data_IF_567237365351
#
_entry.id   IF_567237365351
#
_cell.length_a   1.000
_cell.length_b   1.000
_cell.length_c   1.000
_cell.angle_alpha   90.00
_cell.angle_beta   90.00
_cell.angle_gamma   90.00
#
_symmetry.space_group_name_H-M   'P 1'
#
loop_
_entity.id
_entity.type
_entity.pdbx_description
1 polymer ?
#
# COMPACT_ATOMS: atom_id res chain seq x y z
N UNK A 1 5.91 -27.42 -29.42
CA UNK A 1 5.17 -25.84 -29.64
C UNK A 1 3.79 -27.31 -30.13
N UNK A 2 2.55 -26.58 -29.41
CA UNK A 2 1.27 -27.37 -29.14
C UNK A 2 0.63 -26.81 -30.23
N UNK A 3 -0.16 -27.16 -31.13
CA UNK A 3 -0.48 -26.05 -32.38
C UNK A 3 -2.36 -26.31 -31.53
N UNK A 4 -3.09 -25.19 -32.39
CA UNK A 4 -4.77 -25.59 -31.73
C UNK A 4 -5.34 -25.13 -33.25
N UNK A 5 -6.23 -25.46 -33.48
CA UNK A 5 -7.23 -25.11 -34.43
C UNK A 5 -8.41 -23.98 -34.01
N UNK A 6 -8.38 -23.68 -35.20
CA UNK A 6 -9.49 -21.70 -34.81
C UNK A 6 -10.43 -22.40 -34.04
N UNK A 7 -11.59 -23.29 -34.13
CA UNK A 7 -12.48 -23.41 -33.61
C UNK A 7 -12.04 -24.15 -31.85
N UNK A 8 -11.37 -24.39 -31.55
CA UNK A 8 -10.62 -25.09 -30.00
C UNK A 8 -10.01 -23.67 -29.66
N UNK A 9 -9.29 -22.16 -30.05
CA UNK A 9 -9.68 -20.95 -29.80
C UNK A 9 -10.25 -20.61 -29.66
N UNK A 10 -11.96 -20.56 -30.63
CA UNK A 10 -13.22 -19.76 -30.42
C UNK A 10 -13.60 -20.27 -28.88
N UNK A 11 -13.54 -22.12 -29.15
CA UNK A 11 -14.33 -22.47 -27.50
C UNK A 11 -13.93 -22.05 -26.16
N UNK A 12 -12.22 -21.70 -26.06
CA UNK A 12 -11.34 -21.31 -24.82
C UNK A 12 -11.53 -20.06 -25.05
N UNK A 13 -11.55 -18.74 -25.89
CA UNK A 13 -11.90 -17.69 -25.71
C UNK A 13 -13.85 -17.87 -25.07
N UNK A 14 -14.46 -18.31 -25.73
CA UNK A 14 -15.94 -18.13 -25.17
C UNK A 14 -16.00 -18.48 -24.01
N UNK A 15 -15.25 -19.57 -23.43
CA UNK A 15 -15.41 -20.15 -22.12
C UNK A 15 -14.94 -18.92 -20.94
N UNK A 16 -13.57 -18.16 -21.48
CA UNK A 16 -12.87 -17.05 -20.52
C UNK A 16 -13.55 -16.19 -20.63
N UNK A 17 -14.78 -15.59 -21.45
CA UNK A 17 -15.42 -14.66 -21.72
C UNK A 17 -16.80 -15.20 -20.74
N UNK A 18 -16.85 -16.16 -20.59
CA UNK A 18 -18.33 -16.53 -19.50
C UNK A 18 -17.87 -16.41 -18.24
N UNK A 19 -16.72 -16.43 -17.68
CA UNK A 19 -15.88 -16.45 -16.52
C UNK A 19 -16.08 -15.30 -16.42
N UNK A 20 -15.01 -14.24 -16.81
CA UNK A 20 -15.08 -12.98 -16.89
C UNK A 20 -15.89 -12.13 -17.06
N UNK A 21 -17.17 -11.92 -17.88
CA UNK A 21 -17.98 -11.12 -18.24
C UNK A 21 -18.35 -10.88 -16.72
N UNK A 22 -19.29 -11.58 -15.70
CA UNK A 22 -19.59 -11.47 -14.63
C UNK A 22 -18.74 -10.64 -14.09
N UNK A 23 -17.79 -11.10 -13.51
CA UNK A 23 -16.56 -9.99 -12.95
C UNK A 23 -16.63 -8.95 -13.77
N UNK A 24 -16.82 -8.65 -14.86
CA UNK A 24 -16.10 -7.27 -14.98
C UNK A 24 -17.54 -6.55 -14.51
N UNK A 25 -18.41 -7.10 -14.82
CA UNK A 25 -19.74 -6.68 -14.38
C UNK A 25 -20.01 -6.04 -13.26
N UNK A 26 -19.86 -6.70 -12.38
CA UNK A 26 -19.88 -6.56 -11.03
C UNK A 26 -18.78 -4.94 -10.47
N UNK A 27 -17.68 -5.71 -11.13
CA UNK A 27 -16.59 -4.11 -11.01
C UNK A 27 -17.06 -2.29 -11.85
N UNK A 28 -17.57 -2.73 -12.82
CA UNK A 28 -18.57 -1.29 -13.55
C UNK A 28 -20.09 -1.69 -12.77
N UNK A 29 -20.80 -1.66 -12.18
CA UNK A 29 -21.61 -1.85 -11.10
C UNK A 29 -21.09 -1.54 -9.24
N UNK A 30 -19.72 -2.41 -9.26
CA UNK A 30 -19.58 -1.18 -7.85
C UNK A 30 -18.77 -0.53 -8.30
N UNK A 31 -18.47 0.06 -9.33
CA UNK A 31 -18.05 1.55 -9.60
C UNK A 31 -18.80 2.53 -9.87
N UNK A 32 -20.05 2.63 -10.37
CA UNK A 32 -20.91 3.33 -10.50
C UNK A 32 -21.94 3.53 -9.20
N UNK A 33 -22.03 3.02 -8.10
CA UNK A 33 -22.45 2.60 -6.87
C UNK A 33 -21.94 3.23 -5.83
N UNK A 34 -20.23 3.29 -6.03
CA UNK A 34 -18.96 3.88 -5.15
C UNK A 34 -19.42 5.34 -5.60
N UNK A 35 -19.03 5.32 -6.97
CA UNK A 35 -19.32 7.27 -7.12
C UNK A 35 -20.49 8.20 -6.85
N UNK A 36 -21.43 7.42 -7.32
CA UNK A 36 -22.88 7.79 -6.62
C UNK A 36 -22.87 8.28 -5.05
N UNK A 37 -22.52 7.17 -4.37
CA UNK A 37 -22.24 7.52 -2.53
C UNK A 37 -21.51 7.89 -2.08
N UNK A 38 -20.33 7.99 -3.01
CA UNK A 38 -19.42 9.05 -1.95
C UNK A 38 -19.82 10.21 -2.80
N UNK A 39 -20.11 10.55 -3.96
CA UNK A 39 -21.11 11.78 -4.18
C UNK A 39 -21.60 12.50 -3.05
N UNK A 40 -22.60 12.16 -2.86
CA UNK A 40 -23.82 11.60 -1.70
C UNK A 40 -23.12 12.25 -0.38
N UNK A 41 -21.67 11.78 -0.06
CA UNK A 41 -21.78 11.52 1.01
C UNK A 41 -21.87 12.69 2.37
N UNK A 42 -22.36 12.23 3.48
CA UNK A 42 -22.72 13.63 4.08
C UNK A 42 -21.51 13.52 5.22
N UNK A 43 -21.10 14.90 5.63
CA UNK A 43 -20.11 14.92 6.68
C UNK A 43 -20.44 14.65 8.08
N UNK A 44 -19.63 13.62 8.58
CA UNK A 44 -20.15 12.29 9.87
C UNK A 44 -20.70 13.14 10.99
N UNK A 45 -20.03 14.89 11.19
CA UNK A 45 -20.23 15.53 12.50
C UNK A 45 -21.60 16.54 12.28
N UNK A 46 -22.62 16.69 13.47
CA UNK A 46 -23.34 17.88 13.58
C UNK A 46 -22.81 19.19 13.12
N UNK A 47 -20.92 19.15 13.48
CA UNK A 47 -21.19 20.57 13.36
C UNK A 47 -19.32 20.70 12.96
N UNK A 48 -18.90 21.74 11.86
CA UNK A 48 -17.47 21.84 11.92
C UNK A 48 -16.93 21.88 13.14
N UNK A 49 -15.79 21.98 13.37
CA UNK A 49 -14.84 22.32 14.35
C UNK A 49 -14.24 23.72 13.63
N UNK A 50 -13.62 24.84 14.44
CA UNK A 50 -13.44 26.02 13.79
C UNK A 50 -11.72 25.40 13.02
N UNK A 51 -11.72 26.25 11.82
CA UNK A 51 -10.73 25.74 10.31
C UNK A 51 -11.00 24.21 10.33
N UNK A 52 -11.93 23.47 10.75
CA UNK A 52 -12.29 22.57 9.85
C UNK A 52 -12.83 22.31 8.63
N UNK A 53 -13.61 23.15 8.40
CA UNK A 53 -14.62 23.30 7.32
C UNK A 53 -13.19 24.19 6.20
N UNK A 54 -12.57 25.34 6.71
CA UNK A 54 -11.48 25.75 5.44
C UNK A 54 -10.66 24.74 5.22
N UNK A 55 -9.93 24.19 5.62
CA UNK A 55 -9.37 23.14 5.85
C UNK A 55 -10.07 21.63 4.60
N UNK A 56 -10.97 21.11 4.94
CA UNK A 56 -11.87 20.49 3.67
C UNK A 56 -12.11 21.11 2.67
N UNK A 57 -12.22 22.20 2.69
CA UNK A 57 -12.55 23.23 1.12
C UNK A 57 -10.97 23.07 0.31
N UNK A 58 -10.04 23.63 0.79
CA UNK A 58 -9.00 23.42 0.76
C UNK A 58 -8.69 21.92 -0.11
N UNK A 59 -8.57 21.09 0.66
CA UNK A 59 -8.58 19.70 0.32
C UNK A 59 -9.36 19.27 -1.55
N UNK A 60 -10.43 19.76 -0.81
CA UNK A 60 -11.86 19.23 -2.21
C UNK A 60 -11.30 19.84 -3.13
N UNK A 61 -10.81 21.35 -3.30
CA UNK A 61 -10.49 22.35 -4.28
C UNK A 61 -9.04 21.70 -4.69
N UNK A 62 -7.87 21.18 -4.06
CA UNK A 62 -6.98 20.86 -4.73
C UNK A 62 -6.75 19.60 -5.49
N UNK A 63 -8.14 17.96 -4.80
CA UNK A 63 -8.18 16.91 -5.85
C UNK A 63 -9.35 17.58 -7.04
N UNK A 64 -9.95 18.76 -7.08
CA UNK A 64 -10.46 18.98 -8.05
C UNK A 64 -10.01 19.42 -9.59
N UNK A 65 -8.87 20.54 -8.81
CA UNK A 65 -7.70 20.96 -9.43
C UNK A 65 -6.91 20.11 -10.06
N UNK A 66 -6.32 18.81 -9.96
CA UNK A 66 -5.37 18.28 -10.09
C UNK A 66 -5.74 17.32 -11.70
N UNK A 67 -6.71 17.47 -12.09
CA UNK A 67 -7.30 16.88 -13.62
C UNK A 67 -6.76 18.22 -14.21
N UNK A 68 -6.98 20.18 -13.77
CA UNK A 68 -7.19 20.68 -15.15
C UNK A 68 -5.86 20.11 -16.23
N UNK A 69 -5.82 19.90 -17.53
CA UNK A 69 -4.98 19.72 -18.61
C UNK A 69 -3.73 19.95 -18.53
N UNK A 70 -3.45 21.34 -17.89
CA UNK A 70 -2.66 22.74 -17.71
C UNK A 70 -1.42 22.43 -16.65
N UNK A 71 -2.00 21.37 -15.52
CA UNK A 71 -0.88 20.66 -14.85
C UNK A 71 -0.43 19.47 -15.26
N UNK A 72 0.26 19.18 -15.71
CA UNK A 72 1.04 18.41 -15.61
C UNK A 72 1.87 17.86 -14.84
N UNK A 73 1.16 18.36 -13.57
CA UNK A 73 2.16 17.31 -12.04
C UNK A 73 1.31 17.40 -11.41
N UNK A 74 -0.16 17.31 -11.81
CA UNK A 74 -0.83 16.85 -10.34
C UNK A 74 -1.16 18.55 -9.18
N UNK A 75 -2.32 18.38 -8.62
CA UNK A 75 -2.08 19.45 -7.47
C UNK A 75 -1.68 19.08 -6.57
N UNK A 76 -0.85 19.90 -6.02
CA UNK A 76 0.00 19.48 -4.34
C UNK A 76 -0.51 20.32 -3.19
N UNK A 77 -1.17 20.25 -2.27
CA UNK A 77 -1.52 21.11 -0.91
C UNK A 77 -0.97 20.75 0.34
N UNK A 78 -0.12 21.83 0.95
CA UNK A 78 0.62 21.43 2.11
C UNK A 78 -0.10 21.92 3.24
N UNK A 79 -0.79 21.63 4.27
CA UNK A 79 -1.86 21.78 5.46
C UNK A 79 -0.86 21.42 6.72
N UNK A 80 -1.09 23.00 6.86
CA UNK A 80 -0.42 22.86 8.94
C UNK A 80 -1.16 23.10 9.44
N UNK A 81 -1.89 22.47 10.78
CA UNK A 81 -2.52 22.23 11.39
C UNK A 81 -3.19 21.81 12.67
N UNK A 82 -3.07 22.97 13.63
CA UNK A 82 -3.13 22.00 15.60
C UNK A 82 -3.26 21.19 15.69
N UNK A 83 -3.49 20.19 16.79
CA UNK A 83 -3.55 19.12 16.98
C UNK A 83 -5.23 19.29 17.32
N UNK A 84 -6.08 18.05 17.47
CA UNK A 84 -7.53 18.43 17.88
C UNK A 84 -8.59 18.75 16.94
N UNK A 85 -7.90 19.57 15.81
CA UNK A 85 -9.05 20.60 15.03
C UNK A 85 -9.63 19.15 13.61
N UNK A 86 -8.89 17.78 13.62
CA UNK A 86 -10.30 16.76 13.34
C UNK A 86 -9.29 16.61 12.03
N UNK A 87 -8.36 17.24 11.53
CA UNK A 87 -7.30 16.43 10.53
C UNK A 87 -7.48 15.44 9.28
N UNK A 88 -7.84 14.42 10.34
CA UNK A 88 -7.78 13.48 9.26
C UNK A 88 -9.23 12.99 8.31
N UNK A 89 -9.83 13.62 9.66
CA UNK A 89 -11.60 14.17 8.84
C UNK A 89 -11.58 14.54 7.65
N UNK A 90 -10.85 16.04 8.05
CA UNK A 90 -10.96 16.89 7.40
C UNK A 90 -10.53 16.59 5.68
N UNK A 91 -9.24 15.42 5.77
CA UNK A 91 -8.48 15.46 4.90
C UNK A 91 -9.29 14.19 3.61
N UNK A 92 -10.22 13.46 4.65
CA UNK A 92 -10.63 12.02 4.25
C UNK A 92 -11.91 12.43 3.35
N UNK A 93 -12.45 12.91 4.00
CA UNK A 93 -14.01 13.50 3.79
C UNK A 93 -14.09 14.32 2.50
N UNK A 94 -13.06 14.96 2.49
CA UNK A 94 -13.77 16.29 0.91
C UNK A 94 -12.67 15.54 -0.30
N UNK A 95 -11.39 14.40 0.13
CA UNK A 95 -11.01 13.57 -1.22
C UNK A 95 -12.06 12.88 -1.32
N UNK A 96 -12.87 11.80 -1.06
CA UNK A 96 -13.43 10.58 -1.10
C UNK A 96 -14.72 11.56 -1.54
N UNK A 97 -15.15 12.89 -1.23
CA UNK A 97 -16.47 13.05 -1.94
C UNK A 97 -15.80 13.78 -3.49
N UNK A 98 -14.80 14.58 -3.49
CA UNK A 98 -14.11 14.17 -5.08
C UNK A 98 -14.36 13.17 -5.47
N UNK A 99 -13.43 11.97 -5.18
CA UNK A 99 -13.43 11.22 -5.87
C UNK A 99 -14.73 10.31 -6.45
N UNK A 100 -15.41 10.57 -5.75
CA UNK A 100 -17.26 10.34 -5.85
C UNK A 100 -17.56 11.26 -7.27
N UNK A 101 -16.96 12.60 -7.50
CA UNK A 101 -17.50 13.32 -8.64
C UNK A 101 -15.90 13.48 -9.56
N UNK A 102 -15.35 12.23 -9.35
CA UNK A 102 -14.82 11.73 -10.79
C UNK A 102 -13.59 12.56 -10.49
N UNK A 103 -12.83 12.57 -9.14
CA UNK A 103 -11.53 13.36 -8.86
C UNK A 103 -10.70 11.88 -8.63
N UNK A 104 -10.10 11.46 -9.51
CA UNK A 104 -9.08 10.30 -8.80
C UNK A 104 -10.17 8.72 -8.68
N UNK A 105 -9.17 7.54 -9.19
CA UNK A 105 -9.81 6.08 -8.83
C UNK A 105 -9.42 5.62 -7.69
N UNK A 106 -8.15 5.87 -7.05
CA UNK A 106 -7.72 5.17 -5.96
C UNK A 106 -7.65 6.36 -4.97
N UNK A 107 -7.82 6.39 -3.62
CA UNK A 107 -7.34 7.00 -2.56
C UNK A 107 -6.32 6.59 -1.91
N UNK A 108 -5.02 6.77 -1.55
CA UNK A 108 -3.63 6.09 -0.52
C UNK A 108 -3.83 7.79 0.29
N UNK A 109 -3.84 6.75 1.88
CA UNK A 109 -3.67 7.17 2.96
C UNK A 109 -2.40 6.91 3.91
N UNK A 110 -1.18 7.79 3.76
CA UNK A 110 -0.14 7.37 4.01
C UNK A 110 0.29 8.42 5.47
N UNK A 111 0.74 6.99 6.19
CA UNK A 111 1.39 7.97 7.38
C UNK A 111 2.20 7.00 7.89
N UNK A 112 3.59 7.25 8.83
CA UNK A 112 4.21 7.11 9.39
C UNK A 112 4.26 6.01 10.71
N UNK A 113 3.20 5.89 11.03
CA UNK A 113 2.72 5.38 12.69
C UNK A 113 1.50 4.06 12.33
N UNK A 114 1.29 3.44 12.96
CA UNK A 114 0.37 2.36 13.08
C UNK A 114 -1.18 3.01 13.90
N UNK A 115 -0.46 3.71 14.71
CA UNK A 115 -2.11 4.90 15.87
C UNK A 115 -2.10 5.74 14.52
N UNK A 116 -1.57 6.36 13.82
CA UNK A 116 -2.18 7.27 12.53
C UNK A 116 -2.91 6.47 11.44
N UNK A 117 -2.64 5.25 10.89
CA UNK A 117 -3.62 4.36 10.46
C UNK A 117 -4.70 4.22 10.99
N UNK A 118 -5.00 3.39 12.19
CA UNK A 118 -6.07 3.36 12.92
C UNK A 118 -7.28 4.70 13.39
N UNK A 119 -6.48 6.08 13.27
CA UNK A 119 -7.12 6.99 12.74
C UNK A 119 -7.94 6.81 11.59
N UNK A 120 -7.42 6.82 10.80
CA UNK A 120 -8.17 6.45 9.52
C UNK A 120 -9.10 5.77 8.77
N UNK A 121 -8.79 4.34 10.10
CA UNK A 121 -9.84 3.42 9.96
C UNK A 121 -10.93 3.93 11.07
N UNK A 122 -11.13 4.74 11.63
CA UNK A 122 -12.03 4.99 12.43
C UNK A 122 -12.75 6.42 11.87
N UNK A 123 -11.81 6.76 11.04
CA UNK A 123 -13.01 8.07 10.40
C UNK A 123 -13.54 7.49 9.24
N UNK A 124 -13.03 6.05 8.34
CA UNK A 124 -14.01 5.47 7.52
C UNK A 124 -15.35 4.98 8.35
N UNK A 125 -15.17 4.24 9.39
CA UNK A 125 -16.03 3.56 10.20
C UNK A 125 -17.08 4.89 10.91
N UNK A 126 -16.60 5.95 11.22
CA UNK A 126 -17.90 7.16 10.98
C UNK A 126 -18.43 7.60 9.82
N UNK A 127 -17.61 7.50 9.08
CA UNK A 127 -18.49 7.89 7.23
C UNK A 127 -19.66 7.15 6.96
N UNK A 128 -19.31 5.89 7.21
CA UNK A 128 -19.79 4.44 6.96
C UNK A 128 -20.67 4.54 8.32
N UNK A 129 -20.94 4.97 9.20
CA UNK A 129 -22.02 4.90 10.57
C UNK A 129 -22.85 6.18 9.74
N UNK A 130 -22.27 7.39 9.49
CA UNK A 130 -23.34 8.52 9.06
C UNK A 130 -23.80 8.11 7.36
N UNK A 131 -23.33 7.21 6.47
CA UNK A 131 -23.73 6.91 5.72
C UNK A 131 -24.14 5.43 5.55
N UNK A 132 -25.19 4.65 5.63
CA UNK A 132 -24.86 3.12 5.74
C UNK A 132 -24.78 2.18 4.38
N UNK A 133 -24.92 3.81 3.34
CA UNK A 133 -25.04 2.79 1.48
C UNK A 133 -24.10 3.35 1.00
N UNK A 134 -23.00 3.93 2.24
CA UNK A 134 -21.88 3.60 1.61
C UNK A 134 -20.66 3.06 0.99
N UNK A 135 -20.74 2.89 -0.73
CA UNK A 135 -20.09 1.63 -1.14
C UNK A 135 -18.85 2.36 -1.01
N UNK A 136 -18.01 1.78 -0.03
CA UNK A 136 -16.52 2.07 0.01
C UNK A 136 -15.87 0.90 0.36
N UNK A 137 -14.56 0.47 -0.58
CA UNK A 137 -13.80 -0.80 -0.03
C UNK A 137 -12.72 -0.12 0.58
N UNK A 138 -12.50 -0.72 1.64
CA UNK A 138 -10.43 0.09 2.18
C UNK A 138 -10.05 -1.45 3.09
N UNK A 139 -8.59 -1.31 2.67
CA UNK A 139 -7.79 -2.00 3.18
C UNK A 139 -6.50 -1.10 4.05
N UNK A 140 -5.88 -2.29 4.98
CA UNK A 140 -4.88 -1.26 5.18
C UNK A 140 -3.40 -2.49 5.29
N UNK A 141 -2.79 -2.02 4.84
CA UNK A 141 -1.51 -2.75 4.37
C UNK A 141 -0.59 -2.45 5.44
N UNK A 142 -0.43 -3.43 6.17
CA UNK A 142 0.72 -3.89 7.52
C UNK A 142 2.16 -4.45 6.45
N UNK A 143 3.42 -4.46 7.28
CA UNK A 143 4.44 -4.68 7.04
C UNK A 143 4.41 -6.41 7.07
N UNK A 144 4.81 -7.13 6.28
CA UNK A 144 5.19 -8.86 6.24
C UNK A 144 5.36 -9.37 7.70
N UNK A 145 6.41 -8.57 8.08
CA UNK A 145 6.95 -9.46 9.25
C UNK A 145 5.81 -9.16 11.00
N UNK A 146 5.05 -8.53 10.21
CA UNK A 146 3.82 -8.21 11.80
C UNK A 146 2.57 -8.71 11.29
N UNK A 147 2.40 -9.66 10.11
CA UNK A 147 1.20 -10.22 9.74
C UNK A 147 1.25 -12.06 9.20
N UNK A 148 2.94 -12.06 9.41
CA UNK A 148 3.06 -13.88 9.01
C UNK A 148 2.28 -14.83 10.06
N UNK A 149 1.99 -15.47 9.51
CA UNK A 149 1.19 -16.41 10.01
C UNK A 149 1.84 -17.85 10.47
N UNK A 150 3.04 -18.29 9.89
CA UNK A 150 4.17 -19.08 9.89
C UNK A 150 5.47 -18.68 9.79
N UNK A 151 5.74 -17.72 10.80
CA UNK A 151 7.34 -17.54 11.29
C UNK A 151 8.26 -18.43 11.45
N UNK A 152 9.40 -18.05 10.94
CA UNK A 152 10.83 -19.16 11.15
C UNK A 152 10.57 -19.11 12.68
N UNK A 153 11.65 -19.74 13.28
CA UNK A 153 11.76 -20.38 14.76
C UNK A 153 12.84 -18.64 15.43
N UNK A 154 13.24 -17.59 14.55
CA UNK A 154 13.89 -16.65 15.10
C UNK A 154 12.66 -15.46 14.48
N UNK A 155 11.33 -15.72 14.18
CA UNK A 155 10.48 -14.85 14.18
C UNK A 155 10.47 -13.97 12.55
N UNK A 156 11.09 -14.52 11.91
CA UNK A 156 11.00 -14.06 10.62
C UNK A 156 9.84 -14.63 9.19
N UNK A 157 9.38 -14.17 8.33
CA UNK A 157 8.87 -14.56 7.70
C UNK A 157 9.29 -15.71 6.62
N UNK A 158 9.62 -16.62 6.79
CA UNK A 158 9.79 -17.87 5.58
C UNK A 158 8.92 -17.97 4.69
N UNK A 159 9.39 -17.11 3.84
CA UNK A 159 8.43 -17.42 2.32
C UNK A 159 8.17 -18.45 1.23
N UNK A 160 8.67 -19.15 1.59
CA UNK A 160 9.39 -20.51 0.54
C UNK A 160 8.40 -21.73 0.47
N UNK A 161 7.35 -21.79 -0.55
CA UNK A 161 6.22 -22.83 -0.70
C UNK A 161 6.45 -23.67 -0.11
N UNK A 162 7.59 -24.72 -0.30
CA UNK A 162 7.98 -25.28 0.21
C UNK A 162 7.87 -25.89 2.34
N UNK A 163 8.21 -24.31 2.79
CA UNK A 163 7.55 -24.53 4.17
C UNK A 163 6.91 -23.56 4.63
N UNK A 164 6.15 -22.91 3.61
CA UNK A 164 4.86 -22.38 3.87
C UNK A 164 3.84 -22.19 3.91
N UNK A 165 2.39 -23.27 4.41
CA UNK A 165 1.16 -23.40 4.17
C UNK A 165 0.52 -22.39 3.16
N UNK A 166 0.61 -21.11 3.78
CA UNK A 166 -0.05 -19.78 3.04
C UNK A 166 0.72 -19.71 1.56
N UNK A 167 2.06 -19.92 1.74
CA UNK A 167 2.95 -19.44 -0.11
C UNK A 167 2.54 -20.46 -1.19
N UNK A 168 2.62 -22.12 -0.37
CA UNK A 168 1.99 -23.49 -1.04
C UNK A 168 0.80 -23.09 -1.83
N UNK A 169 0.63 -23.07 -3.02
CA UNK A 169 -0.71 -23.34 -3.69
C UNK A 169 -1.65 -21.86 -4.00
N UNK A 170 -0.82 -20.86 -3.24
CA UNK A 170 -1.44 -19.59 -3.01
C UNK A 170 -2.72 -19.17 -4.04
N UNK A 171 -1.78 -19.41 -5.37
CA UNK A 171 -2.47 -18.74 -6.74
C UNK A 171 -3.61 -19.70 -7.14
N UNK A 172 -3.92 -20.93 -6.48
CA UNK A 172 -5.00 -21.69 -6.39
C UNK A 172 -6.41 -21.17 -5.88
N UNK A 173 -5.44 -20.67 -4.57
CA UNK A 173 -7.19 -20.34 -3.29
C UNK A 173 -7.03 -18.63 -3.61
N UNK A 174 -6.01 -17.65 -3.77
CA UNK A 174 -6.59 -16.22 -3.90
C UNK A 174 -7.71 -15.84 -4.51
N UNK A 175 -8.04 -16.30 -5.65
CA UNK A 175 -9.43 -16.21 -6.45
C UNK A 175 -11.00 -16.44 -5.56
N UNK A 176 -10.73 -17.25 -4.65
CA UNK A 176 -11.86 -17.90 -4.02
C UNK A 176 -11.81 -16.05 -2.93
N UNK A 177 -10.72 -16.62 -2.29
CA UNK A 177 -10.82 -15.67 -1.13
C UNK A 177 -10.76 -13.77 -1.42
N UNK A 178 -10.78 -13.51 -2.30
CA UNK A 178 -10.57 -12.61 -3.27
C UNK A 178 -12.22 -12.19 -3.92
N UNK A 179 -13.13 -13.36 -4.18
CA UNK A 179 -14.24 -13.31 -4.42
C UNK A 179 -15.27 -13.30 -3.16
N UNK A 180 -15.02 -13.56 -2.69
CA UNK A 180 -15.54 -13.47 -1.35
C UNK A 180 -15.65 -12.40 -0.35
N UNK A 181 -14.60 -12.01 -0.14
CA UNK A 181 -13.93 -10.32 0.14
C UNK A 181 -15.12 -9.39 -0.62
N UNK A 182 -14.91 -9.14 -1.92
CA UNK A 182 -15.60 -8.36 -2.71
C UNK A 182 -16.98 -8.79 -2.80
N UNK A 183 -17.51 -9.67 -2.08
CA UNK A 183 -18.97 -9.45 -2.09
C UNK A 183 -19.74 -8.45 -1.13
N UNK A 184 -18.72 -8.10 -0.45
CA UNK A 184 -18.82 -7.14 0.90
C UNK A 184 -18.29 -5.76 0.67
N UNK A 185 -18.78 -4.67 1.22
CA UNK A 185 -18.49 -3.32 1.72
C UNK A 185 -17.37 -2.97 2.78
N UNK A 186 -16.50 -4.18 2.54
CA UNK A 186 -16.07 -4.16 3.87
C UNK A 186 -14.77 -3.28 3.78
N UNK A 187 -14.17 -2.70 5.18
CA UNK A 187 -13.22 -2.40 5.91
C UNK A 187 -12.09 -3.70 5.79
N UNK A 188 -10.90 -3.40 5.23
CA UNK A 188 -10.00 -4.77 5.59
C UNK A 188 -9.06 -4.37 6.43
N UNK A 189 -9.19 -4.50 7.64
CA UNK A 189 -8.16 -4.02 8.41
C UNK A 189 -7.12 -5.59 8.82
N UNK A 190 -6.15 -5.16 9.56
CA UNK A 190 -5.25 -6.36 10.16
C UNK A 190 -5.86 -7.52 10.74
N UNK A 191 -6.98 -7.69 11.37
CA UNK A 191 -7.68 -8.41 11.69
C UNK A 191 -8.56 -9.31 10.88
N UNK A 192 -9.41 -8.25 10.05
CA UNK A 192 -10.08 -9.00 8.71
C UNK A 192 -8.98 -9.84 8.02
N UNK A 193 -7.97 -9.22 7.56
CA UNK A 193 -7.23 -9.94 6.69
C UNK A 193 -6.51 -11.51 7.14
N UNK A 194 -6.12 -11.30 8.57
CA UNK A 194 -6.05 -12.31 9.32
C UNK A 194 -6.79 -13.92 9.28
N UNK A 195 -8.05 -13.25 9.31
CA UNK A 195 -9.47 -14.35 9.39
C UNK A 195 -9.44 -14.49 8.31
N UNK A 196 -9.45 -14.29 6.81
CA UNK A 196 -10.04 -14.20 5.80
C UNK A 196 -8.17 -15.21 5.17
N UNK A 197 -7.46 -14.72 5.36
CA UNK A 197 -6.16 -15.89 5.25
C UNK A 197 -6.14 -17.20 5.84
N UNK A 198 -6.59 -16.99 7.23
CA UNK A 198 -7.00 -18.44 8.07
C UNK A 198 -7.83 -19.02 6.91
N UNK A 199 -9.09 -18.43 6.67
CA UNK A 199 -9.74 -19.34 6.17
C UNK A 199 -9.63 -19.90 4.76
N UNK A 200 -9.49 -19.17 3.85
CA UNK A 200 -8.79 -19.50 2.74
C UNK A 200 -7.25 -20.21 2.60
N UNK A 201 -6.70 -20.46 4.01
CA UNK A 201 -5.26 -20.88 3.86
C UNK A 201 -4.56 -20.26 2.73
N UNK A 202 -4.53 -18.55 2.75
CA UNK A 202 -3.61 -17.74 1.91
C UNK A 202 -2.94 -16.90 2.81
N UNK A 203 -1.30 -16.15 2.22
CA UNK A 203 -0.99 -15.38 2.84
C UNK A 203 -1.58 -14.45 3.11
N UNK A 204 -1.57 -13.57 4.82
CA UNK A 204 -2.19 -12.44 4.72
C UNK A 204 -1.96 -10.92 4.22
N UNK A 205 -0.53 -11.07 4.30
CA UNK A 205 0.54 -10.19 3.52
C UNK A 205 -0.12 -9.72 2.06
N UNK A 206 0.14 -11.38 1.25
CA UNK A 206 -0.19 -11.10 -0.16
C UNK A 206 -1.41 -10.51 -0.82
N UNK A 207 -2.53 -11.57 0.22
CA UNK A 207 -3.87 -11.04 0.00
C UNK A 207 -3.99 -9.50 0.20
N UNK A 208 -3.83 -9.04 1.27
CA UNK A 208 -3.74 -7.44 1.21
C UNK A 208 -2.88 -7.08 -0.04
N UNK A 209 -2.70 -6.98 0.09
CA UNK A 209 -1.44 -6.37 -1.57
C UNK A 209 -2.59 -6.59 -2.94
N UNK A 210 -3.04 -7.87 -2.66
CA UNK A 210 -3.66 -8.39 -3.62
C UNK A 210 -5.35 -7.31 -3.78
N UNK A 211 -5.63 -7.58 -2.87
CA UNK A 211 -7.10 -6.95 -2.53
C UNK A 211 -7.31 -5.38 -2.61
N UNK A 212 -5.89 -4.94 -2.59
CA UNK A 212 -6.04 -3.41 -2.52
C UNK A 212 -5.72 -2.81 -3.69
N UNK A 213 -5.81 -4.07 -5.05
CA UNK A 213 -6.52 -3.33 -6.80
C UNK A 213 -7.20 -3.55 -6.41
N UNK A 214 -8.39 -3.95 -5.43
CA UNK A 214 -9.83 -3.78 -6.05
C UNK A 214 -10.12 -2.40 -4.91
N UNK A 215 -9.85 -2.20 -4.19
CA UNK A 215 -10.43 -1.47 -2.85
C UNK A 215 -9.46 0.41 -3.20
N UNK A 216 -10.88 1.20 -2.56
CA UNK A 216 -10.90 2.43 -3.56
C UNK A 216 -10.03 3.13 -2.61
N UNK A 217 -9.50 2.76 -1.02
CA UNK A 217 -8.88 3.27 0.01
C UNK A 217 -7.95 2.33 0.25
N UNK A 218 -6.83 2.63 0.59
CA UNK A 218 -5.27 2.06 0.88
C UNK A 218 -4.77 2.62 1.87
N UNK A 219 -4.66 2.24 2.99
CA UNK A 219 -4.01 2.58 4.33
C UNK A 219 -2.97 2.26 4.47
N UNK A 220 -1.47 2.69 4.64
CA UNK A 220 -0.50 2.54 4.49
C UNK A 220 0.63 3.16 5.20
N UNK A 221 1.89 2.45 5.26
CA UNK A 221 3.08 3.29 5.54
C UNK A 221 3.90 3.92 4.25
N UNK A 222 4.31 5.38 4.31
CA UNK A 222 4.98 5.84 3.55
C UNK A 222 6.02 5.13 2.35
N UNK A 223 6.76 4.22 2.99
CA UNK A 223 7.48 3.20 2.02
C UNK A 223 7.13 2.83 1.50
N UNK A 224 5.32 2.27 1.22
CA UNK A 224 4.39 2.26 -0.12
C UNK A 224 4.56 2.83 -1.19
N UNK A 225 5.19 3.76 -0.93
CA UNK A 225 5.13 4.89 -1.99
C UNK A 225 6.26 5.57 -2.53
N UNK A 226 6.97 6.05 -1.18
CA UNK A 226 8.46 6.72 -1.07
C UNK A 226 10.00 5.92 -0.87
N UNK A 227 9.46 4.65 -0.71
CA UNK A 227 10.81 3.43 -0.53
C UNK A 227 11.29 3.16 -1.95
N UNK A 228 12.45 2.85 -2.65
CA UNK A 228 13.12 2.69 -3.33
C UNK A 228 12.50 1.05 -3.91
N UNK A 229 12.59 0.15 -2.52
CA UNK A 229 12.85 -1.06 -2.98
C UNK A 229 11.27 -1.84 -2.71
N UNK A 230 10.42 -1.41 -1.60
CA UNK A 230 9.47 -1.37 -1.01
C UNK A 230 8.09 -0.81 -1.78
N UNK A 231 8.31 0.12 -2.07
CA UNK A 231 7.03 0.92 -2.75
C UNK A 231 6.10 -0.15 -4.17
N UNK A 232 4.82 0.33 -4.14
CA UNK A 232 3.87 -0.66 -4.57
C UNK A 232 4.31 -0.63 -5.93
N UNK A 233 4.94 -1.00 -6.60
CA UNK A 233 5.03 -1.30 -8.09
C UNK A 233 3.99 -1.62 -9.08
N UNK A 234 3.24 -2.40 -8.11
CA UNK A 234 1.84 -2.81 -9.07
C UNK A 234 0.79 -1.41 -9.33
N UNK A 235 0.98 -0.09 -8.26
CA UNK A 235 0.55 1.35 -8.90
C UNK A 235 1.46 1.79 -9.60
N UNK A 236 2.69 2.09 -8.25
CA UNK A 236 3.56 3.26 -9.02
C UNK A 236 4.30 2.95 -10.05
N UNK A 237 4.42 2.28 -10.93
CA UNK A 237 5.20 1.57 -12.42
C UNK A 237 4.35 2.34 -13.37
N UNK A 238 3.41 2.10 -13.25
CA UNK A 238 2.11 2.58 -14.35
C UNK A 238 1.32 4.00 -13.70
N UNK A 239 1.15 4.65 -15.15
CA UNK A 239 0.04 5.75 -14.64
C UNK A 239 -1.47 5.41 -13.84
N UNK A 240 -1.61 5.94 -13.16
CA UNK A 240 -3.30 6.18 -12.46
C UNK A 240 -3.56 7.35 -12.30
N UNK A 241 -4.86 7.82 -11.94
CA UNK A 241 -5.11 8.77 -11.44
C UNK A 241 -5.44 8.61 -9.74
N UNK A 242 -4.15 8.92 -9.24
CA UNK A 242 -4.43 8.93 -7.70
C UNK A 242 -4.66 9.52 -7.04
N UNK A 243 -5.14 9.77 -5.65
CA UNK A 243 -5.40 10.90 -4.50
C UNK A 243 -4.28 10.56 -3.55
N UNK A 244 -3.37 11.09 -2.97
CA UNK A 244 -2.69 10.86 -2.03
C UNK A 244 -2.88 11.63 -0.35
N UNK A 245 -3.03 11.44 0.26
CA UNK A 245 -3.00 12.22 2.02
C UNK A 245 -2.13 11.22 2.22
N UNK A 246 -0.62 12.42 2.97
CA UNK A 246 -0.04 12.35 3.47
C UNK A 246 0.06 12.83 4.80
N UNK A 247 -0.22 11.87 5.73
CA UNK A 247 -0.30 12.34 7.14
C UNK A 247 0.84 12.55 7.80
N UNK A 248 0.83 13.47 8.69
CA UNK A 248 2.65 13.91 9.30
C UNK A 248 3.75 14.07 8.75
N UNK A 249 3.63 14.80 7.67
CA UNK A 249 4.63 14.92 6.76
C UNK A 249 5.87 15.44 6.76
N UNK A 250 6.15 16.39 7.86
CA UNK A 250 7.04 17.03 8.38
C UNK A 250 8.04 15.25 8.81
N UNK A 251 7.20 14.60 8.73
CA UNK A 251 8.41 12.92 9.17
C UNK A 251 9.16 12.32 7.80
N UNK A 252 8.63 13.06 6.57
CA UNK A 252 8.90 12.39 5.26
C UNK A 252 10.54 13.04 4.91
N UNK A 253 11.48 13.93 5.35
CA UNK A 253 12.92 14.43 5.44
C UNK A 253 13.81 13.12 5.76
N UNK A 254 13.32 13.14 7.07
CA UNK A 254 13.91 11.63 8.01
C UNK A 254 13.87 10.62 7.61
N UNK A 255 12.41 10.35 6.95
CA UNK A 255 12.66 8.88 6.48
C UNK A 255 13.17 8.83 4.83
N UNK A 256 13.21 9.90 4.41
CA UNK A 256 13.78 9.90 3.03
C UNK A 256 15.02 9.80 2.85
N UNK A 257 15.58 10.32 4.04
CA UNK A 257 17.49 10.04 4.45
C UNK A 257 17.33 8.59 4.73
N UNK A 258 16.44 8.11 5.68
CA UNK A 258 16.71 6.81 6.19
C UNK A 258 16.35 5.78 4.99
N UNK A 259 15.57 5.83 4.15
CA UNK A 259 15.58 4.81 2.76
C UNK A 259 16.30 4.86 1.39
N UNK A 260 17.24 6.00 1.78
CA UNK A 260 17.95 6.06 1.10
C UNK A 260 19.54 5.79 1.17
N UNK A 261 19.58 5.52 2.32
CA UNK A 261 20.01 5.28 3.12
C UNK A 261 21.36 4.06 3.47
N UNK A 262 22.25 3.15 3.29
CA UNK A 262 22.65 2.17 3.53
C UNK A 262 23.52 2.43 4.77
N UNK A 263 23.68 1.28 5.87
CA UNK A 263 24.47 0.86 6.81
C UNK A 263 25.73 -0.30 6.42
N UNK A 264 26.94 -0.22 6.59
CA UNK A 264 28.22 -1.02 6.25
C UNK A 264 28.64 -0.81 7.35
N UNK A 265 29.34 -2.10 8.45
CA UNK A 265 29.66 -2.34 9.25
C UNK A 265 31.12 -3.51 9.34
N UNK A 266 32.12 -2.36 9.37
CA UNK A 266 33.08 -2.72 9.09
C UNK A 266 33.46 -4.59 10.20
N UNK A 267 32.60 -4.80 11.12
CA UNK A 267 32.39 -6.09 11.98
C UNK A 267 31.75 -6.92 11.05
N UNK A 268 30.64 -6.93 10.16
CA UNK A 268 30.39 -8.02 9.10
C UNK A 268 31.65 -8.50 8.18
N UNK A 269 32.31 -7.28 7.61
CA UNK A 269 33.55 -7.89 6.91
C UNK A 269 34.47 -8.94 7.52
N UNK A 270 34.99 -8.20 9.14
CA UNK A 270 35.27 -9.36 9.73
C UNK A 270 34.92 -10.50 9.71
N UNK A 271 33.92 -10.56 9.98
CA UNK A 271 32.98 -11.75 10.43
C UNK A 271 33.12 -13.01 9.09
N UNK A 272 32.45 -12.07 8.17
CA UNK A 272 32.62 -13.07 6.34
C UNK A 272 33.95 -13.64 6.19
N UNK A 273 35.23 -12.72 7.05
CA UNK A 273 36.40 -13.20 6.47
C UNK A 273 36.65 -14.08 7.23
N UNK A 274 36.39 -14.52 8.56
CA UNK A 274 36.41 -15.33 9.15
C UNK A 274 35.59 -16.71 8.73
N UNK A 275 34.63 -16.47 8.48
CA UNK A 275 33.59 -17.68 8.06
C UNK A 275 34.07 -18.41 6.74
N UNK A 276 34.88 -17.48 5.86
CA UNK A 276 35.78 -17.45 5.17
C UNK A 276 36.65 -18.65 5.35
N UNK A 277 37.53 -18.86 6.29
CA UNK A 277 38.48 -19.66 6.61
C UNK A 277 39.80 -19.09 6.21
N UNK A 278 41.43 -19.56 5.92
CA UNK A 278 41.97 -19.22 5.40
C UNK A 278 42.65 -19.62 4.11
N UNK A 279 41.53 -20.13 3.90
CA UNK A 279 42.49 -20.61 2.08
C UNK A 279 42.15 -19.45 1.53
N UNK A 280 42.97 -19.22 0.10
CA UNK A 280 43.27 -18.73 -1.27
C UNK A 280 41.85 -18.46 -1.77
N UNK A 281 40.60 -17.65 -2.03
CA UNK A 281 39.41 -17.40 -2.64
C UNK A 281 39.77 -16.12 -2.99
N UNK A 282 38.85 -15.80 -4.15
CA UNK A 282 38.81 -14.56 -4.95
C UNK A 282 37.63 -13.96 -4.18
N UNK A 283 37.14 -14.44 -3.22
CA UNK A 283 36.09 -13.93 -2.47
C UNK A 283 37.14 -13.29 -1.24
N UNK A 284 37.78 -13.93 -0.64
CA UNK A 284 38.70 -13.49 0.27
C UNK A 284 39.69 -12.17 0.13
N UNK A 285 39.98 -12.31 -1.01
CA UNK A 285 40.94 -11.24 -1.69
C UNK A 285 39.91 -9.89 -2.05
N UNK A 286 38.72 -10.14 -2.04
CA UNK A 286 37.79 -8.68 -2.75
C UNK A 286 37.27 -8.43 -0.93
N UNK A 287 36.99 -9.11 -0.22
CA UNK A 287 36.58 -8.71 1.16
C UNK A 287 37.88 -8.20 1.86
N UNK A 288 39.13 -8.70 1.45
CA UNK A 288 40.50 -7.99 1.98
C UNK A 288 40.40 -6.33 1.50
N UNK A 289 40.23 -6.14 0.07
CA UNK A 289 40.18 -4.83 -0.63
C UNK A 289 38.70 -4.27 0.04
N UNK A 290 38.40 -4.84 0.08
CA UNK A 290 36.72 -3.34 0.93
C UNK A 290 37.20 -3.17 2.19
N UNK A 291 37.86 -4.23 3.21
CA UNK A 291 38.65 -3.61 4.45
C UNK A 291 39.21 -2.53 4.38
N UNK A 292 40.20 -2.74 3.45
CA UNK A 292 41.24 -2.03 3.09
C UNK A 292 40.80 -0.30 3.06
N UNK A 293 39.93 -0.57 2.03
CA UNK A 293 39.09 0.93 1.01
C UNK A 293 38.20 1.09 2.65
N UNK A 294 37.47 0.83 3.47
CA UNK A 294 36.99 1.22 4.86
C UNK A 294 37.70 1.68 5.83
N UNK A 295 39.57 1.55 6.11
CA UNK A 295 40.48 1.98 6.73
C UNK A 295 40.95 3.57 5.85
N UNK A 296 40.73 3.50 4.25
CA UNK A 296 41.30 4.45 3.95
C UNK A 296 39.86 6.06 3.63
N UNK A 297 38.57 5.35 4.06
CA UNK A 297 37.34 6.47 3.94
C UNK A 297 37.85 6.91 5.39
N UNK A 298 38.21 6.24 6.47
CA UNK A 298 38.17 6.51 7.85
C UNK A 298 39.69 7.67 7.92
N UNK A 299 40.73 7.14 7.41
CA UNK A 299 41.69 8.10 7.38
C UNK A 299 41.06 9.79 6.29
N UNK A 300 40.55 9.65 5.59
CA UNK A 300 40.09 10.87 4.92
C UNK A 300 38.96 11.43 5.58
N UNK A 301 38.18 10.86 6.45
CA UNK A 301 37.29 11.49 6.98
C UNK A 301 38.23 12.20 8.42
N UNK A 302 38.89 11.58 8.91
CA UNK A 302 39.41 11.62 10.36
C UNK A 302 40.42 13.21 9.58
N UNK A 303 40.72 13.40 8.53
CA UNK A 303 41.48 14.48 7.97
C UNK A 303 40.89 15.90 7.35
N UNK A 304 39.10 15.54 7.23
CA UNK A 304 38.53 16.56 7.36
C UNK A 304 37.62 17.33 8.69
N UNK A 305 37.22 16.45 9.55
CA UNK A 305 37.01 16.96 10.57
C UNK A 305 37.62 17.61 11.70
#
# INVERSE_FOLDING_TARGET
MRHFSAPELEQFLHKLLCQYAPWARRQLDWAARRSQSLAALPFPFAQYRPGQRALAGEVYRACRTGRDADHKGGSRLFCQAPTGIGKTMSVLFPALRAMGEGSGEKLFYLTARNTTQAAAEDAIARLRTAAPELALRSVTLTAKEKVCLHPDPEGHPACLPELCPYANGYYDRIKDALSALLDDTGSFDRAALAGAATRFSVCPFELGLDLSEWCDVVIGDYNYLFDPVVHLKRFFDVSGDWLFLIDEAHNLPDRARAMYSARFFKSSLTEAKRALGKGKSSLRTALTRADRAFLDIRKACVRLA
#
